data_IF_325888209976
#
_entry.id   IF_325888209976
#
_cell.length_a   1.000
_cell.length_b   1.000
_cell.length_c   1.000
_cell.angle_alpha   90.00
_cell.angle_beta   90.00
_cell.angle_gamma   90.00
#
_symmetry.space_group_name_H-M   'P 1'
#
loop_
_entity.id
_entity.type
_entity.pdbx_description
1 polymer ?
#
# COMPACT_ATOMS: atom_id res chain seq x y z
N UNK A 1 -9.95 -41.74 -25.57
CA UNK A 1 -8.57 -40.73 -24.79
C UNK A 1 -9.40 -39.12 -24.72
N UNK A 2 -9.44 -38.47 -23.74
CA UNK A 2 -9.83 -37.19 -23.24
C UNK A 2 -8.51 -36.06 -23.75
N UNK A 3 -8.76 -35.61 -24.55
CA UNK A 3 -8.43 -34.47 -24.86
C UNK A 3 -7.56 -33.62 -23.67
N UNK A 4 -7.00 -33.95 -22.34
CA UNK A 4 -7.05 -32.74 -21.46
C UNK A 4 -6.34 -31.71 -22.64
N UNK A 5 -6.92 -30.42 -22.37
CA UNK A 5 -6.46 -29.22 -22.65
C UNK A 5 -6.09 -28.62 -21.81
N UNK A 6 -5.03 -28.15 -21.47
CA UNK A 6 -3.80 -27.82 -20.32
C UNK A 6 -4.88 -26.51 -20.52
N UNK A 7 -5.17 -26.11 -18.89
CA UNK A 7 -5.96 -25.29 -18.48
C UNK A 7 -4.61 -23.80 -18.71
N UNK A 8 -5.40 -22.47 -19.57
CA UNK A 8 -4.25 -21.85 -19.37
C UNK A 8 -4.34 -20.92 -17.96
N UNK A 9 -3.06 -21.20 -17.44
CA UNK A 9 -2.74 -20.74 -15.88
C UNK A 9 -3.08 -19.08 -15.70
N UNK A 10 -3.09 -18.72 -16.69
CA UNK A 10 -3.28 -17.09 -16.47
C UNK A 10 -4.45 -16.23 -16.16
N UNK A 11 -5.72 -17.04 -16.42
CA UNK A 11 -7.12 -16.96 -16.46
C UNK A 11 -7.82 -17.60 -14.93
N UNK A 12 -8.61 -16.79 -14.21
CA UNK A 12 -9.50 -17.60 -13.32
C UNK A 12 -10.91 -17.15 -13.50
N UNK A 13 -11.91 -17.96 -13.19
CA UNK A 13 -13.19 -17.78 -12.82
C UNK A 13 -13.57 -17.04 -11.70
N UNK A 14 -14.22 -15.90 -12.03
CA UNK A 14 -14.35 -15.15 -11.08
C UNK A 14 -16.14 -15.53 -10.57
N UNK A 15 -15.56 -15.85 -8.87
CA UNK A 15 -16.82 -16.59 -8.42
C UNK A 15 -18.21 -15.78 -8.38
N UNK A 16 -17.88 -14.41 -8.60
CA UNK A 16 -19.12 -13.06 -8.70
C UNK A 16 -19.72 -13.14 -9.61
N UNK A 17 -19.08 -13.36 -10.64
CA UNK A 17 -19.66 -13.77 -12.05
C UNK A 17 -19.57 -14.80 -12.88
N UNK A 18 -20.63 -15.70 -12.81
CA UNK A 18 -19.96 -17.34 -13.24
C UNK A 18 -19.86 -17.72 -14.41
N UNK A 19 -19.77 -16.68 -15.23
CA UNK A 19 -19.17 -16.75 -16.75
C UNK A 19 -18.38 -16.36 -17.12
N UNK A 20 -17.20 -14.52 -16.68
CA UNK A 20 -16.69 -14.43 -16.65
C UNK A 20 -15.18 -14.31 -16.22
N UNK A 21 -14.38 -14.72 -17.27
CA UNK A 21 -12.85 -15.18 -16.71
C UNK A 21 -11.92 -14.01 -16.69
N UNK A 22 -11.52 -13.43 -15.41
CA UNK A 22 -10.45 -12.36 -15.65
C UNK A 22 -9.31 -13.30 -15.07
N UNK A 23 -8.15 -12.13 -15.59
CA UNK A 23 -7.44 -12.79 -16.27
C UNK A 23 -6.42 -12.74 -14.44
N UNK A 24 -5.50 -13.43 -14.53
CA UNK A 24 -4.25 -13.55 -12.81
C UNK A 24 -4.18 -12.08 -12.55
N UNK A 25 -3.47 -11.30 -13.62
CA UNK A 25 -2.72 -10.12 -13.68
C UNK A 25 -3.94 -8.66 -13.64
N UNK A 26 -5.03 -9.45 -13.72
CA UNK A 26 -5.73 -7.88 -14.06
C UNK A 26 -5.55 -7.03 -12.86
N UNK A 27 -6.17 -5.79 -13.10
CA UNK A 27 -5.46 -4.61 -12.29
C UNK A 27 -7.21 -3.97 -11.49
N UNK A 28 -6.81 -3.40 -10.16
CA UNK A 28 -7.61 -2.86 -10.13
C UNK A 28 -6.85 -1.49 -9.70
N UNK A 29 -7.53 -0.39 -10.30
CA UNK A 29 -6.77 1.14 -10.15
C UNK A 29 -7.80 1.96 -9.25
N UNK A 30 -7.77 2.78 -8.11
CA UNK A 30 -8.00 3.42 -7.65
C UNK A 30 -9.70 2.91 -7.15
N UNK A 31 -9.46 0.93 -6.83
CA UNK A 31 -10.25 0.47 -6.53
C UNK A 31 -11.16 -0.29 -7.71
N UNK A 32 -11.15 0.02 -8.98
CA UNK A 32 -11.92 0.04 -9.85
C UNK A 32 -10.98 -1.33 -10.51
N UNK A 33 -11.88 -2.35 -11.13
CA UNK A 33 -11.52 -3.71 -11.99
C UNK A 33 -11.40 -3.51 -13.68
N UNK A 34 -10.30 -2.72 -14.10
CA UNK A 34 -10.22 -2.01 -15.33
C UNK A 34 -10.82 -2.89 -16.35
N UNK A 35 -10.45 -4.48 -16.77
CA UNK A 35 -11.42 -5.40 -16.96
C UNK A 35 -13.12 -5.47 -17.10
N UNK A 36 -13.41 -5.02 -15.97
CA UNK A 36 -15.22 -4.89 -15.71
C UNK A 36 -15.70 -3.62 -16.72
N UNK A 37 -15.19 -2.71 -16.26
CA UNK A 37 -15.35 -1.00 -16.58
C UNK A 37 -15.10 -0.70 -18.21
N UNK A 38 -13.86 -1.43 -18.86
CA UNK A 38 -13.76 -1.00 -20.23
C UNK A 38 -14.03 -2.57 -20.93
N UNK A 39 -14.83 -2.61 -21.76
CA UNK A 39 -15.04 -3.85 -22.23
C UNK A 39 -14.18 -4.38 -23.91
N UNK A 40 -13.18 -4.97 -23.45
CA UNK A 40 -12.40 -5.44 -24.42
C UNK A 40 -10.94 -5.16 -24.16
N UNK A 41 -10.64 -4.90 -23.09
CA UNK A 41 -9.81 -4.58 -22.07
C UNK A 41 -8.99 -5.69 -21.55
N UNK A 42 -8.21 -5.99 -21.52
CA UNK A 42 -7.35 -6.90 -20.68
C UNK A 42 -5.81 -6.72 -20.41
N UNK A 43 -5.82 -7.02 -19.01
CA UNK A 43 -4.27 -6.61 -18.27
C UNK A 43 -3.23 -8.01 -18.91
N UNK A 44 -2.68 -8.21 -19.51
CA UNK A 44 -1.42 -9.24 -19.84
C UNK A 44 -0.72 -9.92 -19.06
N UNK A 45 0.08 -8.53 -18.48
CA UNK A 45 1.30 -8.91 -17.81
C UNK A 45 1.98 -7.42 -17.07
N UNK A 46 2.34 -7.88 -15.66
CA UNK A 46 2.59 -6.21 -15.14
C UNK A 46 4.33 -6.85 -14.56
N UNK A 47 5.22 -6.13 -15.07
CA UNK A 47 6.82 -6.05 -14.39
C UNK A 47 7.00 -5.05 -13.68
N UNK A 48 8.02 -5.33 -12.37
CA UNK A 48 8.20 -4.42 -11.46
C UNK A 48 7.86 -4.74 -10.30
N UNK A 49 7.24 -5.84 -10.23
CA UNK A 49 6.51 -6.31 -8.76
C UNK A 49 7.29 -7.19 -8.02
N UNK A 50 8.14 -7.73 -8.18
CA UNK A 50 9.13 -9.25 -7.83
C UNK A 50 10.18 -8.49 -7.01
N UNK A 51 11.07 -7.73 -7.76
CA UNK A 51 12.33 -7.08 -6.70
C UNK A 51 12.02 -5.56 -6.95
N UNK A 52 12.78 -4.92 -5.84
CA UNK A 52 13.06 -3.73 -6.08
C UNK A 52 14.45 -3.30 -6.13
N UNK A 53 15.21 -2.69 -6.65
CA UNK A 53 16.45 -2.05 -6.44
C UNK A 53 17.05 -1.47 -5.68
N UNK A 54 18.42 -1.37 -5.08
CA UNK A 54 18.66 -0.42 -3.96
C UNK A 54 19.51 0.39 -4.28
N UNK A 55 19.50 1.51 -4.44
CA UNK A 55 20.51 2.58 -4.40
C UNK A 55 21.65 2.01 -2.69
N UNK A 56 23.08 2.02 -3.32
CA UNK A 56 24.06 2.18 -3.23
C UNK A 56 24.77 3.49 -3.08
N UNK A 57 25.25 4.35 -2.28
CA UNK A 57 26.52 4.92 -2.55
C UNK A 57 27.33 4.52 -1.28
N UNK A 58 28.50 4.46 -2.31
CA UNK A 58 30.00 4.12 -1.57
C UNK A 58 31.15 4.73 -1.67
N UNK A 59 32.27 5.16 -1.11
CA UNK A 59 33.43 5.53 -1.17
C UNK A 59 34.31 4.40 -1.34
N UNK A 60 35.54 4.80 -2.41
CA UNK A 60 36.67 3.86 -2.60
C UNK A 60 37.84 4.15 -1.40
N UNK A 61 37.90 2.97 -1.21
CA UNK A 61 39.35 2.64 -0.10
C UNK A 61 40.48 2.26 -0.69
N UNK A 62 41.42 2.14 -0.07
CA UNK A 62 43.05 1.08 -0.14
C UNK A 62 42.65 -0.10 -1.04
N UNK A 63 41.38 -0.82 -0.21
CA UNK A 63 41.20 -2.14 -0.40
C UNK A 63 39.24 -2.13 -0.17
N UNK A 64 38.62 -1.96 -1.45
CA UNK A 64 37.55 -2.22 -1.01
C UNK A 64 36.91 -1.10 -1.23
N UNK A 65 35.38 -0.83 -0.92
CA UNK A 65 34.73 0.24 -0.39
C UNK A 65 33.52 0.46 0.94
N UNK A 66 33.85 1.94 1.12
CA UNK A 66 32.66 2.15 2.43
C UNK A 66 31.65 2.11 1.79
N UNK A 67 30.36 1.37 2.36
CA UNK A 67 28.98 2.16 2.14
C UNK A 67 28.68 3.33 2.97
N UNK A 68 28.29 4.39 2.64
CA UNK A 68 27.95 6.04 2.76
C UNK A 68 26.76 5.79 2.89
N UNK A 69 25.49 5.51 2.25
CA UNK A 69 24.12 5.34 2.01
C UNK A 69 23.56 4.56 1.17
N UNK A 70 22.29 3.89 1.60
CA UNK A 70 21.54 2.77 1.15
C UNK A 70 20.01 3.87 1.08
N UNK A 71 19.51 3.92 -0.08
CA UNK A 71 18.48 4.31 -0.52
C UNK A 71 17.30 2.78 -0.70
N UNK A 72 16.02 3.30 -0.89
CA UNK A 72 14.75 2.60 -2.25
C UNK A 72 14.33 3.73 -2.67
N UNK A 73 14.66 3.30 -4.20
CA UNK A 73 14.07 4.29 -4.92
C UNK A 73 12.74 4.28 -5.26
N UNK A 74 12.42 5.06 -5.93
CA UNK A 74 10.58 4.85 -6.51
C UNK A 74 10.54 3.36 -7.25
N UNK A 75 9.35 3.24 -7.61
CA UNK A 75 8.93 1.71 -7.99
C UNK A 75 8.46 2.13 -9.12
N UNK A 76 8.55 1.80 -10.42
CA UNK A 76 7.63 1.79 -11.79
C UNK A 76 7.29 0.13 -12.02
N UNK A 77 5.67 0.29 -12.17
CA UNK A 77 5.39 -1.13 -12.26
C UNK A 77 4.32 -0.64 -13.82
N UNK A 78 5.26 -1.58 -15.12
CA UNK A 78 4.97 -1.60 -16.47
C UNK A 78 3.91 -2.67 -16.07
N UNK A 79 2.64 -1.38 -16.97
CA UNK A 79 1.52 -2.33 -17.48
C UNK A 79 1.29 -3.18 -18.61
N UNK A 80 1.56 -3.88 -19.21
CA UNK A 80 1.54 -4.60 -20.57
C UNK A 80 -0.53 -4.80 -20.71
N UNK A 81 -0.97 -3.96 -21.46
CA UNK A 81 -2.41 -4.92 -21.76
C UNK A 81 -2.80 -4.96 -23.23
N UNK A 82 -4.39 -5.61 -23.57
CA UNK A 82 -4.90 -5.53 -24.89
C UNK A 82 -5.66 -4.57 -24.93
N UNK A 83 -5.81 -4.01 -25.99
CA UNK A 83 -7.05 -3.56 -26.25
C UNK A 83 -7.93 -3.70 -27.38
N UNK A 84 -8.99 -4.06 -27.30
CA UNK A 84 -9.56 -4.42 -28.90
C UNK A 84 -11.50 -3.83 -28.99
N UNK A 85 -11.60 -3.23 -30.07
CA UNK A 85 -13.24 -3.57 -30.61
C UNK A 85 -13.20 -3.51 -32.23
N UNK A 86 -14.22 -3.74 -32.32
CA UNK A 86 -14.49 -4.45 -34.09
C UNK A 86 -14.78 -2.96 -34.86
N UNK A 87 -15.17 -1.92 -34.40
CA UNK A 87 -15.18 -0.89 -34.42
C UNK A 87 -13.92 0.30 -34.18
N UNK A 88 -13.47 1.11 -35.27
CA UNK A 88 -12.07 1.70 -34.75
C UNK A 88 -12.90 2.64 -33.84
N UNK A 89 -13.91 3.29 -34.56
CA UNK A 89 -13.95 4.51 -33.23
C UNK A 89 -14.21 4.36 -31.95
N UNK A 90 -14.98 3.29 -31.90
CA UNK A 90 -15.46 2.81 -31.10
C UNK A 90 -14.20 2.61 -29.61
N UNK A 91 -13.15 2.01 -30.69
CA UNK A 91 -11.57 1.55 -30.36
C UNK A 91 -11.11 2.96 -29.53
N UNK A 92 -11.00 4.16 -30.62
CA UNK A 92 -10.61 4.94 -29.69
C UNK A 92 -10.82 5.38 -28.54
N UNK A 93 -12.89 5.86 -28.41
CA UNK A 93 -13.48 5.69 -27.38
C UNK A 93 -12.94 5.48 -26.47
N UNK A 94 -12.69 4.00 -26.25
CA UNK A 94 -12.06 2.91 -25.12
C UNK A 94 -10.76 3.42 -24.78
N UNK A 95 -9.74 3.89 -25.69
CA UNK A 95 -8.43 4.76 -25.33
C UNK A 95 -8.74 5.95 -24.37
N UNK A 96 -9.96 7.00 -24.82
CA UNK A 96 -9.88 7.97 -24.42
C UNK A 96 -10.75 7.66 -22.55
N UNK A 97 -11.39 6.36 -22.72
CA UNK A 97 -11.94 5.92 -21.56
C UNK A 97 -10.92 5.45 -20.38
N UNK A 98 -9.75 4.63 -21.04
CA UNK A 98 -8.56 4.20 -20.36
C UNK A 98 -8.04 5.45 -19.73
N UNK A 99 -7.66 6.47 -20.44
CA UNK A 99 -7.11 7.56 -19.73
C UNK A 99 -7.98 8.26 -19.07
N UNK A 100 -9.02 8.55 -19.02
CA UNK A 100 -10.06 8.68 -18.23
C UNK A 100 -9.51 8.04 -16.63
N UNK A 101 -9.98 6.93 -16.77
CA UNK A 101 -9.51 6.11 -15.72
C UNK A 101 -7.79 6.22 -15.31
N UNK A 102 -6.93 6.13 -15.48
CA UNK A 102 -5.87 6.09 -15.24
C UNK A 102 -4.82 7.81 -15.18
N UNK A 103 -5.37 8.90 -15.33
CA UNK A 103 -5.10 10.14 -15.29
C UNK A 103 -5.60 10.19 -13.99
N UNK A 104 -4.79 10.61 -13.04
CA UNK A 104 -4.99 11.17 -11.41
C UNK A 104 -4.02 11.97 -11.06
N UNK A 105 -4.52 13.03 -10.42
CA UNK A 105 -3.81 13.72 -10.10
C UNK A 105 -3.16 13.74 -8.77
N UNK A 106 -3.20 12.64 -7.84
CA UNK A 106 -2.74 12.02 -6.50
C UNK A 106 -2.36 10.49 -6.64
N UNK A 107 -1.86 10.27 -5.90
CA UNK A 107 -1.46 8.67 -5.80
C UNK A 107 -3.18 7.90 -5.44
N UNK A 108 -2.87 6.90 -6.03
CA UNK A 108 -4.24 5.82 -6.18
C UNK A 108 -3.86 4.76 -5.77
N UNK A 109 -4.97 3.62 -5.46
CA UNK A 109 -4.37 1.72 -4.68
C UNK A 109 -4.25 1.41 -5.98
N UNK A 110 -3.66 0.52 -6.14
CA UNK A 110 -3.30 -0.45 -7.12
C UNK A 110 -3.12 -1.63 -6.62
N UNK A 111 -3.84 -2.60 -7.31
CA UNK A 111 -4.00 -3.80 -6.94
C UNK A 111 -3.82 -4.86 -8.35
N UNK A 112 -3.72 -6.04 -7.83
CA UNK A 112 -3.68 -7.11 -8.66
C UNK A 112 -4.03 -8.52 -8.42
N UNK A 113 -4.84 -8.78 -9.64
CA UNK A 113 -5.71 -10.12 -8.83
C UNK A 113 -5.25 -11.48 -8.42
N UNK A 114 -3.99 -11.71 -8.71
CA UNK A 114 -3.00 -12.65 -8.19
C UNK A 114 -2.49 -11.98 -6.84
N UNK A 115 -2.61 -11.01 -6.49
CA UNK A 115 -1.74 -10.58 -5.44
C UNK A 115 -2.56 -9.75 -4.27
N UNK A 116 -4.30 -9.53 -3.98
CA UNK A 116 -5.11 -9.14 -3.55
C UNK A 116 -4.91 -8.28 -1.99
N UNK A 117 -3.91 -9.24 -1.21
CA UNK A 117 -3.39 -9.32 -0.14
C UNK A 117 -2.44 -7.98 -0.18
N UNK A 118 -2.11 -7.40 -1.11
CA UNK A 118 -1.15 -6.12 -1.37
C UNK A 118 -1.82 -5.08 -2.12
N UNK A 119 -1.34 -3.84 -1.51
CA UNK A 119 -1.66 -2.54 -2.30
C UNK A 119 -0.66 -1.82 -2.81
N UNK A 120 -0.17 -1.38 -3.71
CA UNK A 120 0.38 -0.22 -3.68
C UNK A 120 0.08 1.12 -4.38
N UNK A 121 0.94 1.82 -3.70
CA UNK A 121 0.01 3.07 -4.11
C UNK A 121 0.82 4.32 -5.46
N UNK A 122 0.63 4.83 -6.28
CA UNK A 122 1.32 5.02 -7.39
C UNK A 122 -0.26 6.16 -8.31
N UNK A 123 0.31 6.55 -9.59
CA UNK A 123 -0.22 7.27 -10.68
C UNK A 123 0.43 6.82 -11.83
N UNK A 124 -0.48 7.23 -13.13
CA UNK A 124 -0.41 6.60 -14.53
C UNK A 124 1.05 8.08 -14.37
N UNK A 125 1.77 7.72 -15.28
CA UNK A 125 3.37 8.48 -16.01
C UNK A 125 3.69 8.55 -17.12
N UNK A 126 3.34 7.23 -17.77
CA UNK A 126 3.35 7.10 -18.67
C UNK A 126 3.12 5.98 -19.95
N UNK A 127 2.87 6.37 -21.33
CA UNK A 127 1.94 5.03 -21.93
C UNK A 127 3.44 5.06 -23.29
N UNK A 128 3.85 3.74 -23.69
CA UNK A 128 3.77 3.33 -24.54
C UNK A 128 3.32 4.14 -26.32
N UNK A 129 3.87 3.76 -27.00
CA UNK A 129 3.16 4.21 -28.38
C UNK A 129 2.49 3.36 -28.86
N UNK A 130 1.37 3.42 -29.28
CA UNK A 130 0.16 2.55 -30.08
C UNK A 130 0.52 1.94 -31.34
N UNK A 131 0.50 0.99 -31.77
CA UNK A 131 0.35 0.72 -33.15
C UNK A 131 -0.85 1.27 -33.75
N UNK A 132 -1.12 2.05 -35.06
CA UNK A 132 -2.53 2.91 -35.33
C UNK A 132 -2.86 1.92 -36.51
N UNK A 133 -2.26 0.33 -36.86
CA UNK A 133 -2.87 -0.25 -38.28
C UNK A 133 -3.54 -1.20 -37.72
N UNK A 134 -4.47 -1.76 -36.53
CA UNK A 134 -4.83 -2.74 -36.00
C UNK A 134 -5.91 -2.18 -35.28
N UNK A 135 -7.40 -3.10 -35.36
CA UNK A 135 -8.60 -2.77 -34.59
C UNK A 135 -7.74 -3.53 -32.98
N UNK A 136 -6.94 -4.56 -33.16
CA UNK A 136 -6.51 -5.36 -31.71
C UNK A 136 -4.99 -4.68 -31.30
N UNK A 137 -5.19 -4.08 -30.28
CA UNK A 137 -3.53 -3.29 -29.77
C UNK A 137 -3.09 -4.39 -29.00
N UNK A 138 -1.70 -4.12 -28.40
CA UNK A 138 -0.90 -4.65 -27.23
C UNK A 138 0.18 -3.40 -26.85
N UNK A 139 -0.34 -2.68 -26.00
CA UNK A 139 0.66 -2.04 -25.92
C UNK A 139 1.30 -1.94 -24.04
N UNK A 140 1.99 -0.86 -23.45
CA UNK A 140 1.91 -0.73 -22.18
C UNK A 140 1.74 1.09 -21.97
N UNK A 141 1.89 0.62 -20.58
CA UNK A 141 1.70 2.18 -19.79
C UNK A 141 2.58 1.76 -18.41
N UNK A 142 2.85 2.84 -17.88
CA UNK A 142 3.82 3.07 -16.41
C UNK A 142 3.00 3.55 -15.05
N UNK A 143 3.04 3.00 -14.15
CA UNK A 143 2.58 3.73 -12.93
C UNK A 143 3.78 3.86 -12.22
N UNK A 144 3.82 5.41 -11.82
CA UNK A 144 4.73 5.55 -10.83
C UNK A 144 4.96 5.74 -9.61
N UNK A 145 5.16 4.71 -8.68
CA UNK A 145 4.81 4.62 -6.92
C UNK A 145 6.05 5.07 -6.50
N UNK A 146 6.41 6.35 -6.05
CA UNK A 146 6.54 7.57 -5.20
C UNK A 146 7.32 6.43 -3.79
N UNK A 147 6.71 6.25 -3.41
CA UNK A 147 6.54 5.05 -2.21
C UNK A 147 6.65 3.57 -3.28
N UNK A 148 7.82 3.13 -2.81
CA UNK A 148 8.24 1.30 -3.40
C UNK A 148 7.78 0.21 -3.03
N UNK A 149 7.11 0.56 -1.83
CA UNK A 149 6.35 -0.31 -0.99
C UNK A 149 5.09 -0.87 -1.32
N UNK A 150 5.14 -2.07 -0.58
CA UNK A 150 3.28 -2.40 -0.90
C UNK A 150 3.14 -2.44 0.76
N UNK A 151 1.75 -2.18 0.76
CA UNK A 151 0.82 -2.51 1.80
C UNK A 151 -0.26 -3.91 2.07
N UNK A 152 0.23 -4.52 3.29
CA UNK A 152 -1.16 -5.44 3.31
C UNK A 152 -2.39 -4.23 4.21
N UNK A 153 -3.36 -5.11 3.92
CA UNK A 153 -4.63 -4.85 4.65
C UNK A 153 -4.40 -4.34 6.08
N UNK A 154 -5.56 -3.23 6.65
CA UNK A 154 -5.12 -3.26 7.76
C UNK A 154 -5.22 -3.92 9.06
N UNK A 155 -4.30 -4.36 9.74
CA UNK A 155 -4.25 -5.53 10.95
C UNK A 155 -4.53 -4.51 12.28
N UNK A 156 -5.35 -5.29 13.41
CA UNK A 156 -5.85 -4.67 14.40
C UNK A 156 -5.70 -5.40 15.73
N UNK A 157 -4.63 -5.40 16.89
CA UNK A 157 -3.81 -5.70 17.46
C UNK A 157 -4.34 -5.07 19.11
N UNK A 158 -4.54 -5.97 20.28
CA UNK A 158 -4.78 -5.33 21.38
C UNK A 158 -3.57 -5.05 22.26
N UNK A 159 -2.52 -5.03 21.60
CA UNK A 159 -1.37 -4.51 21.79
C UNK A 159 -0.14 -5.66 21.60
N UNK A 160 -0.16 -7.02 21.26
CA UNK A 160 0.27 -7.96 20.96
C UNK A 160 0.33 -8.41 19.12
N UNK A 161 1.96 -7.97 19.01
CA UNK A 161 2.11 -8.04 17.68
C UNK A 161 2.21 -9.75 17.20
N UNK A 162 1.26 -10.55 16.55
CA UNK A 162 1.53 -11.84 16.39
C UNK A 162 1.73 -12.12 14.88
N UNK A 163 1.49 -10.95 14.49
CA UNK A 163 1.48 -10.96 12.62
C UNK A 163 2.76 -11.06 12.10
N UNK A 164 3.07 -11.82 11.76
CA UNK A 164 4.77 -11.64 10.62
C UNK A 164 5.00 -10.54 10.13
N UNK A 165 5.91 -9.70 10.21
CA UNK A 165 6.44 -8.04 10.40
C UNK A 165 7.59 -8.71 9.31
N UNK A 166 8.29 -8.39 8.18
CA UNK A 166 9.39 -9.00 8.01
C UNK A 166 10.51 -7.69 7.99
N UNK A 167 9.95 -6.47 7.87
CA UNK A 167 10.46 -5.18 7.80
C UNK A 167 9.79 -4.20 9.12
N UNK A 168 10.48 -3.80 10.12
CA UNK A 168 9.76 -2.93 11.22
C UNK A 168 9.59 -1.85 10.47
N UNK A 169 7.86 -1.36 10.89
CA UNK A 169 6.79 -0.53 10.69
C UNK A 169 6.37 0.64 11.46
N UNK A 170 6.16 1.64 11.17
CA UNK A 170 5.16 2.18 12.44
C UNK A 170 3.85 1.90 12.60
N UNK A 171 2.96 2.21 12.96
CA UNK A 171 1.94 1.48 13.20
C UNK A 171 1.06 2.73 12.68
N UNK A 172 -0.20 2.78 12.03
CA UNK A 172 -0.97 3.62 11.48
C UNK A 172 -1.12 4.51 12.23
N UNK A 173 -1.78 3.72 13.63
CA UNK A 173 -2.45 4.30 14.63
C UNK A 173 -2.47 3.72 15.85
N UNK A 174 -1.61 4.14 16.80
CA UNK A 174 -2.11 3.89 18.47
C UNK A 174 -3.38 4.26 18.96
N UNK A 175 -4.46 3.40 19.15
CA UNK A 175 -5.91 3.97 19.94
C UNK A 175 -5.36 3.07 21.52
N UNK A 176 -5.98 4.37 22.56
CA UNK A 176 -5.83 4.15 23.83
C UNK A 176 -7.34 4.56 24.16
N UNK A 177 -8.10 3.81 24.95
CA UNK A 177 -9.45 4.06 25.61
C UNK A 177 -9.38 4.06 26.85
N UNK A 178 -9.33 5.32 27.75
CA UNK A 178 -9.05 5.52 29.13
C UNK A 178 -9.56 5.00 30.51
N UNK A 179 -8.72 4.23 31.42
CA UNK A 179 -9.53 3.98 32.31
C UNK A 179 -10.08 5.32 33.52
N UNK A 180 -8.85 6.33 33.72
CA UNK A 180 -8.78 7.44 34.49
C UNK A 180 -8.24 8.82 33.96
N UNK A 181 -8.61 9.65 34.49
CA UNK A 181 -8.07 11.20 34.19
C UNK A 181 -6.87 11.30 34.22
N UNK A 182 -6.22 10.75 33.95
CA UNK A 182 -4.78 10.55 34.44
C UNK A 182 -3.34 10.45 32.75
N UNK A 183 -2.31 11.23 32.98
CA UNK A 183 -1.26 10.73 31.70
C UNK A 183 -1.50 9.90 31.03
N UNK A 184 -0.97 9.73 29.60
CA UNK A 184 -1.35 8.47 29.30
C UNK A 184 0.32 8.69 28.40
N UNK A 185 1.12 6.92 28.63
CA UNK A 185 1.86 6.71 28.44
C UNK A 185 1.75 5.57 27.76
N UNK A 186 2.18 5.17 26.38
CA UNK A 186 2.52 4.28 25.17
C UNK A 186 4.13 3.37 25.16
N UNK A 187 3.99 2.33 25.29
CA UNK A 187 5.57 1.56 25.47
C UNK A 187 5.67 0.28 24.52
N UNK A 188 6.65 0.79 23.53
CA UNK A 188 7.01 -0.90 23.02
C UNK A 188 8.52 -0.89 23.39
N UNK A 189 8.73 -2.05 24.32
CA UNK A 189 9.99 -2.15 24.56
C UNK A 189 10.93 -0.90 25.31
N UNK A 190 11.87 -0.40 24.62
CA UNK A 190 12.48 1.29 25.09
C UNK A 190 11.94 2.37 24.31
N UNK A 191 10.95 2.00 23.62
CA UNK A 191 10.14 3.39 22.95
C UNK A 191 9.26 3.57 23.46
N UNK A 192 9.05 4.97 23.80
CA UNK A 192 7.74 5.47 24.33
C UNK A 192 6.75 6.54 23.53
N UNK A 193 5.47 7.12 23.90
CA UNK A 193 5.17 8.01 23.40
C UNK A 193 4.32 8.61 24.32
N UNK A 194 3.76 9.57 24.58
CA UNK A 194 2.82 10.07 25.60
C UNK A 194 2.24 11.65 25.32
N UNK A 195 1.47 11.82 26.58
CA UNK A 195 0.84 12.94 26.31
C UNK A 195 0.12 13.60 27.45
N UNK A 196 0.45 14.70 28.47
CA UNK A 196 0.47 15.73 29.22
C UNK A 196 -0.62 16.27 29.34
N UNK A 197 -1.79 16.21 29.79
CA UNK A 197 -3.05 17.48 29.37
C UNK A 197 -3.96 16.86 30.68
N UNK A 198 -3.89 17.74 31.71
CA UNK A 198 -5.36 18.28 32.16
C UNK A 198 -6.73 18.16 31.70
N UNK A 199 -6.88 18.05 30.63
CA UNK A 199 -8.31 17.86 30.06
C UNK A 199 -8.98 16.53 29.66
N UNK A 200 -7.87 15.29 29.68
CA UNK A 200 -8.53 13.84 29.56
C UNK A 200 -9.10 13.27 30.90
N UNK A 201 -9.92 12.62 29.90
CA UNK A 201 -10.94 12.26 31.55
C UNK A 201 -11.66 10.64 30.88
N UNK A 202 -11.82 9.78 31.61
CA UNK A 202 -11.94 8.25 31.81
C UNK A 202 -13.26 8.23 30.35
N UNK A 203 -12.38 6.66 29.99
CA UNK A 203 -13.39 6.69 28.69
C UNK A 203 -13.17 7.42 27.13
N UNK A 204 -12.27 8.46 27.84
CA UNK A 204 -11.77 9.13 26.45
C UNK A 204 -10.91 8.20 25.45
N UNK A 205 -11.07 8.38 23.85
CA UNK A 205 -10.09 7.83 23.09
C UNK A 205 -8.90 8.23 22.78
N UNK A 206 -7.98 8.29 23.15
CA UNK A 206 -6.49 8.63 22.66
C UNK A 206 -6.51 8.13 21.27
N UNK A 207 -5.73 8.75 20.54
CA UNK A 207 -4.87 7.81 19.36
C UNK A 207 -3.94 9.20 19.20
N UNK A 208 -2.70 7.92 18.69
CA UNK A 208 -1.73 8.59 18.10
C UNK A 208 -1.30 8.25 16.44
N UNK A 209 -1.55 8.78 15.69
CA UNK A 209 -1.22 8.75 14.19
C UNK A 209 -0.05 9.39 14.36
N UNK A 210 0.86 7.91 14.06
CA UNK A 210 2.19 8.32 14.04
C UNK A 210 2.81 8.61 12.69
N UNK A 211 1.94 7.81 11.49
CA UNK A 211 2.72 8.69 10.36
C UNK A 211 2.90 10.01 10.14
N UNK A 212 1.26 10.72 10.98
CA UNK A 212 1.31 11.97 10.60
C UNK A 212 2.08 13.21 11.36
N UNK A 213 2.54 12.44 12.54
CA UNK A 213 2.75 12.72 14.38
C UNK A 213 1.93 13.58 14.60
N UNK A 214 0.33 13.03 14.67
CA UNK A 214 -0.71 13.68 15.32
C UNK A 214 -1.39 13.01 16.60
N UNK A 215 -1.56 13.69 17.74
CA UNK A 215 -3.14 13.25 18.28
C UNK A 215 -4.05 13.44 18.32
N UNK A 216 -4.92 12.73 18.08
CA UNK A 216 -6.39 13.12 18.65
C UNK A 216 -7.02 12.37 19.58
N UNK A 217 -7.97 13.23 20.39
CA UNK A 217 -8.64 13.10 21.26
C UNK A 217 -9.95 12.76 21.38
N UNK A 218 -11.08 12.31 21.29
CA UNK A 218 -12.72 11.71 20.52
C UNK A 218 -12.57 12.03 19.20
N UNK A 219 -11.39 12.50 18.11
CA UNK A 219 -11.76 13.08 16.97
C UNK A 219 -11.01 14.33 16.86
N UNK A 220 -10.61 14.76 18.59
CA UNK A 220 -10.37 16.40 18.22
C UNK A 220 -8.61 16.36 17.83
N UNK A 221 -8.22 17.14 17.17
CA UNK A 221 -7.01 17.37 16.81
C UNK A 221 -5.96 18.22 18.43
N UNK A 222 -5.70 17.17 19.01
CA UNK A 222 -4.41 17.39 20.64
C UNK A 222 -3.45 17.62 20.06
N UNK A 223 -2.61 17.52 18.80
CA UNK A 223 -1.25 17.33 19.19
C UNK A 223 -0.27 18.15 20.04
N UNK A 224 -0.89 19.50 20.53
CA UNK A 224 0.02 20.30 21.65
C UNK A 224 -0.24 19.74 22.70
N UNK A 225 -0.56 18.44 23.24
CA UNK A 225 -0.13 17.80 24.22
C UNK A 225 0.52 16.75 24.49
N UNK A 226 0.85 16.57 22.84
CA UNK A 226 2.30 15.68 22.90
C UNK A 226 3.29 15.57 24.15
N UNK A 227 3.79 15.21 25.06
CA UNK A 227 5.16 15.07 25.43
C UNK A 227 6.41 14.92 24.08
N UNK A 228 7.09 15.64 23.55
CA UNK A 228 7.84 15.72 22.98
C UNK A 228 9.15 15.06 23.23
N UNK A 229 9.43 15.38 24.88
CA UNK A 229 10.78 14.89 25.38
C UNK A 229 10.38 13.31 25.56
N UNK A 230 9.24 12.91 25.54
CA UNK A 230 8.91 11.77 26.25
C UNK A 230 9.07 10.44 24.81
N UNK A 231 9.17 10.85 23.62
CA UNK A 231 9.67 9.67 22.52
C UNK A 231 9.36 10.30 21.60
N UNK A 232 9.25 10.13 20.09
CA UNK A 232 8.76 10.98 19.02
C UNK A 232 7.84 9.50 18.32
N UNK A 233 6.59 10.04 17.89
CA UNK A 233 5.79 9.45 16.99
C UNK A 233 6.18 8.63 15.79
N UNK A 234 7.29 8.95 15.28
CA UNK A 234 7.85 8.63 13.81
C UNK A 234 8.74 7.39 14.09
N UNK A 235 9.19 7.64 15.28
CA UNK A 235 9.93 6.28 15.72
C UNK A 235 10.00 5.06 16.23
N UNK A 236 8.59 5.39 16.88
CA UNK A 236 7.47 4.08 17.16
C UNK A 236 7.08 2.82 16.41
N UNK A 237 8.28 2.30 16.45
CA UNK A 237 8.89 0.76 15.59
C UNK A 237 7.82 0.11 16.07
N UNK A 238 7.12 -0.67 15.15
CA UNK A 238 6.75 -2.40 14.75
C UNK A 238 7.79 -3.59 14.90
N UNK A 239 7.76 -4.61 15.66
CA UNK A 239 8.32 -6.03 15.20
C UNK A 239 7.24 -6.83 15.41
N UNK A 240 7.74 -8.29 14.56
CA UNK A 240 6.69 -9.26 15.18
C UNK A 240 7.57 -9.92 17.09
N UNK A 241 6.46 -9.85 17.31
CA UNK A 241 6.24 -10.65 18.77
C UNK A 241 6.20 -9.07 20.18
N UNK A 242 6.49 -8.04 19.46
CA UNK A 242 6.48 -6.51 20.20
C UNK A 242 5.21 -6.73 21.51
N UNK A 243 4.97 -6.23 22.45
CA UNK A 243 3.86 -5.95 23.33
C UNK A 243 3.64 -4.58 23.28
N UNK A 244 2.65 -4.08 22.63
CA UNK A 244 2.50 -2.36 23.17
C UNK A 244 1.71 -2.48 24.39
N UNK A 245 2.21 -1.73 25.64
CA UNK A 245 1.69 -1.59 26.67
C UNK A 245 0.94 0.19 26.93
N UNK A 246 -0.03 0.45 27.69
CA UNK A 246 -0.26 1.53 28.39
C UNK A 246 -0.43 1.40 29.54
N UNK A 247 -0.02 2.51 30.46
CA UNK A 247 -0.20 3.10 31.66
C UNK A 247 -1.37 3.10 31.99
N UNK A 248 -2.38 3.32 31.25
CA UNK A 248 -3.69 4.22 31.43
C UNK A 248 -5.18 2.98 30.58
N UNK A 249 -5.97 1.84 30.75
CA UNK A 249 -6.63 1.86 30.10
C UNK A 249 -6.70 0.73 29.39
N UNK A 250 -6.93 0.76 27.58
CA UNK A 250 -6.89 -0.25 27.13
C UNK A 250 -6.14 0.20 25.45
N UNK A 251 -4.82 -0.38 25.30
CA UNK A 251 -4.41 -0.11 23.78
C UNK A 251 -4.85 -1.20 22.77
N UNK A 252 -5.14 -0.43 21.73
CA UNK A 252 -5.53 -1.23 20.62
C UNK A 252 -4.29 -0.50 19.78
N UNK A 253 -3.97 -1.77 18.82
CA UNK A 253 -3.07 -0.79 17.35
C UNK A 253 -3.16 -1.30 16.37
N UNK A 254 -3.45 -0.24 15.12
CA UNK A 254 -3.83 -0.53 13.74
C UNK A 254 -2.51 -0.50 13.09
N UNK A 255 -2.20 -1.27 12.13
CA UNK A 255 -1.06 -1.29 11.89
C UNK A 255 -1.20 -2.22 9.79
N UNK A 256 -0.27 -2.04 9.31
CA UNK A 256 0.13 -2.63 7.97
C UNK A 256 1.36 -3.20 7.73
N UNK A 257 1.55 -4.12 7.40
CA UNK A 257 2.47 -4.87 7.07
C UNK A 257 3.13 -4.21 5.66
N UNK A 258 4.57 -3.78 5.80
CA UNK A 258 4.91 -3.42 4.69
C UNK A 258 5.64 -4.72 3.62
N UNK A 259 5.87 -4.85 2.13
CA UNK A 259 6.55 -5.61 2.13
C UNK A 259 7.25 -4.71 0.49
N UNK A 260 8.73 -5.24 0.43
CA UNK A 260 9.70 -5.09 -0.56
C UNK A 260 9.42 -5.65 -1.58
#
# INVERSE_FOLDING_TARGET
MENRMYPFMDTQKNERYIEEYTPTSAMYYDGILLEKVIEGYQTLSVEGREMISVGIESESIQVGSIITNQTLPSRTLTVKYKLEDKDPENLQKKFDLLMWYLYKTKDVTVQFNDELDYTYHGRFSSASTVPGDTNRIVSSFDIYCADPRKYSKQYKSPGRIATYIPYPIIPDIVRVILSAPTSVKVTNGSLSMSITGASIKSGDVVEFRNKDGEVFVNGVNKTAILDWAGGQLEEFILKKGDEVKTNNGKVEVLYRVVML
#
